data_IF_652525040023
#
_entry.id   IF_652525040023
#
_cell.length_a   1.000
_cell.length_b   1.000
_cell.length_c   1.000
_cell.angle_alpha   90.00
_cell.angle_beta   90.00
_cell.angle_gamma   90.00
#
_symmetry.space_group_name_H-M   'P 1'
#
loop_
_entity.id
_entity.type
_entity.pdbx_description
1 polymer ?
#
# COMPACT_ATOMS: atom_id res chain seq x y z
N UNK A 1 -16.21 -0.42 3.22
CA UNK A 1 -15.44 -0.27 1.99
C UNK A 1 -15.50 1.17 0.96
N UNK A 2 -16.85 1.67 0.83
CA UNK A 2 -17.65 2.15 -0.03
C UNK A 2 -17.29 3.94 0.82
N UNK A 3 -16.99 3.98 2.27
CA UNK A 3 -16.74 4.69 2.73
C UNK A 3 -15.12 5.36 2.58
N UNK A 4 -14.22 4.08 2.70
CA UNK A 4 -12.81 3.71 2.59
C UNK A 4 -12.43 4.36 0.93
N UNK A 5 -13.43 4.40 0.26
CA UNK A 5 -12.63 4.52 -1.41
C UNK A 5 -13.61 6.42 -1.37
N UNK A 6 -14.40 6.57 -0.88
CA UNK A 6 -15.00 8.27 -0.30
C UNK A 6 -14.05 8.84 -0.20
N UNK A 7 -13.49 8.40 1.25
CA UNK A 7 -12.35 9.09 1.96
C UNK A 7 -10.53 8.85 1.09
N UNK A 8 -10.30 7.79 0.05
CA UNK A 8 -9.04 7.84 -0.60
C UNK A 8 -9.60 8.92 -1.94
N UNK A 9 -10.84 8.77 -2.35
CA UNK A 9 -11.07 9.78 -3.73
C UNK A 9 -10.98 11.35 -2.55
N UNK A 10 -11.39 11.74 -1.51
CA UNK A 10 -11.34 12.49 -0.79
C UNK A 10 -10.05 13.44 -0.55
N UNK A 11 -8.96 12.11 -0.13
CA UNK A 11 -7.33 12.19 -0.39
C UNK A 11 -6.77 12.73 -1.19
N UNK A 12 -7.44 11.99 -2.48
CA UNK A 12 -6.24 12.31 -3.92
C UNK A 12 -6.95 13.64 -4.12
N UNK A 13 -8.15 14.18 -3.77
CA UNK A 13 -8.89 15.61 -4.25
C UNK A 13 -8.42 16.68 -3.24
N UNK A 14 -7.90 16.05 -2.03
CA UNK A 14 -7.87 17.13 -0.98
C UNK A 14 -6.23 17.94 -1.17
N UNK A 15 -5.57 18.48 -0.07
CA UNK A 15 -4.80 18.95 -0.13
C UNK A 15 -3.57 17.95 0.94
N UNK A 16 -4.20 16.95 0.84
CA UNK A 16 -2.61 15.84 1.65
C UNK A 16 -1.81 15.85 0.82
N UNK A 17 -0.43 15.48 1.17
CA UNK A 17 0.14 15.52 0.53
C UNK A 17 0.47 14.32 -0.16
N UNK A 18 0.76 14.67 -1.81
CA UNK A 18 0.87 13.20 -2.48
C UNK A 18 2.00 12.34 -2.17
N UNK A 19 2.86 12.79 -1.39
CA UNK A 19 3.97 11.86 -1.19
C UNK A 19 3.08 11.02 0.18
N UNK A 20 2.56 11.34 1.01
CA UNK A 20 1.45 10.88 2.40
C UNK A 20 1.00 9.82 1.72
N UNK A 21 0.15 9.97 0.61
CA UNK A 21 -0.67 8.93 -0.23
C UNK A 21 0.03 7.84 -0.81
N UNK A 22 1.26 8.70 -1.55
CA UNK A 22 2.06 7.41 -2.60
C UNK A 22 2.91 6.44 -1.42
N UNK A 23 3.21 6.74 0.27
CA UNK A 23 3.39 6.16 0.77
C UNK A 23 2.45 5.42 1.61
N UNK A 24 1.40 5.56 1.73
CA UNK A 24 0.23 4.56 2.00
C UNK A 24 -0.24 3.59 0.69
N UNK A 25 0.31 4.13 -0.13
CA UNK A 25 -0.08 3.04 -1.02
C UNK A 25 1.12 1.90 -1.74
N UNK A 26 2.27 2.33 -1.03
CA UNK A 26 3.50 1.47 -0.86
C UNK A 26 3.81 0.42 0.25
N UNK A 27 3.44 0.99 1.73
CA UNK A 27 2.92 0.39 2.87
C UNK A 27 1.95 -0.59 2.53
N UNK A 28 1.03 -0.11 2.02
CA UNK A 28 -0.04 -1.55 1.50
C UNK A 28 0.05 -3.02 0.60
N UNK A 29 1.06 -2.18 -0.13
CA UNK A 29 1.35 -2.68 -1.27
C UNK A 29 2.63 -3.88 -0.40
N UNK A 30 3.37 -3.71 0.24
CA UNK A 30 4.31 -4.49 1.03
C UNK A 30 3.28 -5.63 2.03
N UNK A 31 2.71 -4.95 2.84
CA UNK A 31 1.73 -6.00 3.60
C UNK A 31 0.86 -7.01 2.68
N UNK A 32 0.41 -6.12 1.76
CA UNK A 32 -0.37 -7.05 0.53
C UNK A 32 0.09 -7.74 -0.39
N UNK A 33 1.30 -8.05 -0.48
CA UNK A 33 1.73 -8.67 -1.11
C UNK A 33 2.55 -10.07 -0.13
N UNK A 34 2.58 -9.84 0.84
CA UNK A 34 3.49 -10.23 2.09
C UNK A 34 2.74 -11.29 2.78
N UNK A 35 2.59 -12.79 2.99
CA UNK A 35 1.92 -13.27 3.67
C UNK A 35 1.36 -12.87 5.37
N UNK A 36 0.18 -12.50 5.82
CA UNK A 36 -0.28 -11.79 6.90
C UNK A 36 0.44 -11.79 8.13
N UNK A 37 0.63 -13.58 8.34
CA UNK A 37 1.60 -13.72 9.79
C UNK A 37 2.92 -13.61 9.89
N UNK A 38 2.96 -12.87 8.83
CA UNK A 38 5.32 -12.31 8.78
C UNK A 38 5.43 -11.31 9.82
N UNK A 39 6.32 -11.51 10.56
CA UNK A 39 6.71 -10.68 11.68
C UNK A 39 7.15 -8.90 11.13
N UNK A 40 7.42 -8.83 9.71
CA UNK A 40 7.99 -7.13 9.34
C UNK A 40 6.19 -7.08 9.13
N UNK A 41 5.27 -7.26 9.01
CA UNK A 41 3.91 -7.16 8.76
C UNK A 41 3.36 -5.94 9.57
N UNK A 42 3.97 -6.56 11.48
CA UNK A 42 3.22 -5.81 11.96
C UNK A 42 4.49 -4.70 12.11
N UNK A 43 5.67 -4.93 12.00
CA UNK A 43 6.22 -2.77 11.83
C UNK A 43 6.04 -2.36 10.62
N UNK A 44 5.75 -3.01 9.20
CA UNK A 44 5.15 -2.17 8.40
C UNK A 44 3.58 -1.14 9.04
N UNK A 45 3.09 -2.06 9.67
CA UNK A 45 1.47 -1.27 10.21
C UNK A 45 2.00 -0.57 11.15
N UNK A 46 2.76 -0.73 12.16
CA UNK A 46 2.99 0.78 12.97
C UNK A 46 3.52 1.38 12.13
N UNK A 47 4.42 1.37 11.51
CA UNK A 47 4.83 2.52 10.54
C UNK A 47 3.90 3.33 9.71
N UNK A 48 3.16 2.56 9.52
CA UNK A 48 1.66 3.27 9.16
C UNK A 48 1.27 3.87 9.63
N UNK A 49 1.30 4.07 11.32
CA UNK A 49 0.13 4.92 12.32
C UNK A 49 1.44 5.57 12.63
N UNK A 50 2.84 5.68 12.24
CA UNK A 50 3.90 6.69 12.99
C UNK A 50 4.06 7.78 11.99
N UNK A 51 3.94 7.11 10.57
CA UNK A 51 4.64 8.06 9.40
C UNK A 51 2.79 9.36 9.38
N UNK A 52 2.07 8.83 10.26
CA UNK A 52 0.69 9.42 9.66
C UNK A 52 0.14 9.67 8.04
N UNK A 53 0.31 8.28 7.56
CA UNK A 53 0.01 8.33 5.87
C UNK A 53 -1.16 8.29 5.82
N UNK A 54 -2.06 7.97 5.00
CA UNK A 54 -3.49 8.19 4.10
C UNK A 54 -4.19 6.62 4.68
N UNK A 55 -4.26 6.39 5.83
CA UNK A 55 -4.72 5.43 6.22
C UNK A 55 -5.67 4.53 5.28
N UNK A 56 -6.84 5.28 4.84
CA UNK A 56 -7.66 4.60 3.63
C UNK A 56 -7.38 4.53 2.36
N UNK A 57 -5.91 4.79 2.21
CA UNK A 57 -5.88 5.00 0.97
C UNK A 57 -4.49 3.13 1.42
N UNK A 58 -4.20 3.14 2.69
CA UNK A 58 -3.52 2.02 3.01
C UNK A 58 -3.76 1.10 3.07
N UNK A 59 -4.78 0.74 3.60
CA UNK A 59 -6.26 -0.10 3.50
C UNK A 59 -6.74 -0.36 2.08
N UNK A 60 -6.86 0.20 1.64
CA UNK A 60 -7.52 0.33 -0.04
C UNK A 60 -6.26 -0.65 -0.74
N UNK A 61 -5.13 -0.12 -0.72
CA UNK A 61 -3.92 -0.81 -1.27
C UNK A 61 -3.46 -2.06 -0.90
N UNK A 62 -3.77 -2.23 0.40
CA UNK A 62 -3.44 -3.63 0.82
C UNK A 62 -4.49 -4.41 -0.03
N UNK A 63 -5.90 -4.42 0.22
CA UNK A 63 -6.61 -5.14 -0.23
C UNK A 63 -6.43 -5.64 -1.59
N UNK A 64 -6.06 -4.51 -2.48
CA UNK A 64 -5.83 -4.70 -3.90
C UNK A 64 -4.72 -5.34 -4.30
N UNK A 65 -3.47 -5.30 -3.50
CA UNK A 65 -2.66 -6.06 -3.36
C UNK A 65 -2.29 -7.30 -3.09
N UNK A 66 -3.05 -7.54 -2.18
CA UNK A 66 -3.33 -8.78 -1.41
C UNK A 66 -4.32 -10.01 -2.70
N UNK A 67 -5.22 -9.02 -3.33
CA UNK A 67 -5.79 -9.77 -4.32
C UNK A 67 -4.61 -9.95 -5.49
N UNK A 68 -3.34 -8.97 -5.77
CA UNK A 68 -3.12 -9.08 -6.94
C UNK A 68 -1.54 -10.74 -6.43
N UNK A 69 -1.70 -10.63 -5.28
CA UNK A 69 -0.52 -11.55 -4.41
C UNK A 69 -0.70 -13.17 -4.96
N UNK A 70 -2.17 -13.20 -5.24
CA UNK A 70 -2.40 -14.86 -5.74
C UNK A 70 -2.04 -15.27 -7.22
N UNK A 71 -1.65 -13.55 -7.89
CA UNK A 71 -1.23 -13.81 -9.51
C UNK A 71 0.49 -14.06 -9.31
N UNK A 72 0.39 -13.04 -8.26
CA UNK A 72 2.33 -13.18 -8.30
C UNK A 72 2.97 -14.40 -7.88
N UNK A 73 2.02 -15.02 -6.59
CA UNK A 73 2.96 -16.13 -5.98
C UNK A 73 3.82 -17.05 -6.79
N UNK A 74 3.77 -16.99 -7.48
CA UNK A 74 4.37 -18.14 -8.78
C UNK A 74 5.90 -17.38 -9.07
N UNK A 75 5.63 -16.33 -9.11
CA UNK A 75 7.43 -15.52 -9.33
C UNK A 75 7.74 -15.11 -7.76
N UNK A 76 6.55 -14.93 -6.46
CA UNK A 76 7.39 -14.60 -5.08
C UNK A 76 8.45 -16.41 -5.22
N UNK A 77 7.61 -16.92 -5.50
CA UNK A 77 8.48 -18.28 -5.50
C UNK A 77 9.62 -18.54 -5.52
N UNK A 78 9.76 -18.61 -7.24
CA UNK A 78 11.04 -18.44 -7.79
C UNK A 78 11.82 -17.50 -7.63
N UNK A 79 11.76 -16.30 -6.96
CA UNK A 79 12.28 -15.15 -6.51
C UNK A 79 13.49 -15.63 -5.41
N UNK A 80 12.27 -16.12 -4.14
CA UNK A 80 12.84 -17.05 -3.02
C UNK A 80 13.25 -17.80 -2.83
N UNK A 81 13.21 -18.62 -3.95
CA UNK A 81 14.23 -19.88 -3.96
C UNK A 81 15.36 -19.55 -4.55
N UNK A 82 15.35 -18.74 -5.55
CA UNK A 82 17.05 -18.32 -6.53
C UNK A 82 17.77 -17.09 -5.17
N UNK A 83 16.64 -16.81 -4.36
CA UNK A 83 17.49 -16.09 -3.07
C UNK A 83 18.09 -17.28 -2.26
N UNK A 84 17.77 -18.47 -1.57
CA UNK A 84 17.65 -18.99 -0.63
C UNK A 84 18.63 -20.35 -1.51
N UNK A 85 18.80 -20.75 -2.29
CA UNK A 85 19.56 -21.88 -2.71
C UNK A 85 20.85 -21.17 -3.65
N UNK A 86 21.13 -19.62 -3.22
CA UNK A 86 22.43 -19.26 -3.86
C UNK A 86 23.61 -19.59 -3.25
N UNK A 87 24.88 -20.29 -3.82
CA UNK A 87 25.62 -20.32 -2.85
C UNK A 87 26.40 -19.46 -1.89
N UNK A 88 26.37 -18.12 -3.50
CA UNK A 88 27.06 -17.02 -2.10
C UNK A 88 26.62 -16.12 -0.73
N UNK A 89 24.96 -16.60 -0.95
CA UNK A 89 24.30 -16.14 -0.28
C UNK A 89 23.68 -17.12 1.51
N UNK A 90 24.53 -18.13 1.36
CA UNK A 90 24.40 -19.48 2.16
C UNK A 90 25.34 -19.17 3.54
N UNK A 91 26.22 -18.59 3.42
CA UNK A 91 26.89 -17.83 5.19
C UNK A 91 26.23 -17.04 5.51
N UNK A 92 25.10 -15.80 4.96
CA UNK A 92 24.45 -15.08 5.48
C UNK A 92 23.20 -15.56 5.84
N UNK A 93 22.49 -16.42 5.46
CA UNK A 93 21.21 -17.22 5.71
C UNK A 93 21.69 -18.18 6.67
N UNK A 94 23.26 -18.40 7.01
CA UNK A 94 23.10 -19.26 8.04
C UNK A 94 23.31 -18.81 9.72
N UNK A 95 23.75 -17.66 9.52
CA UNK A 95 23.95 -16.84 10.41
C UNK A 95 22.74 -16.20 10.91
N UNK A 96 21.76 -16.14 9.80
CA UNK A 96 20.30 -15.59 10.24
C UNK A 96 19.67 -16.71 10.83
N UNK A 97 19.75 -17.62 10.47
CA UNK A 97 19.17 -19.48 11.12
C UNK A 97 19.69 -19.97 12.49
N UNK A 98 20.78 -19.33 12.46
CA UNK A 98 21.27 -19.90 13.83
C UNK A 98 20.95 -18.71 15.13
N UNK A 99 20.48 -17.92 14.72
CA UNK A 99 19.58 -16.68 15.79
C UNK A 99 18.25 -17.17 15.38
N UNK A 100 17.93 -17.17 16.66
CA UNK A 100 16.36 -17.41 17.49
C UNK A 100 15.16 -16.50 16.81
N UNK A 101 15.64 -14.60 16.90
CA UNK A 101 14.98 -13.99 16.47
C UNK A 101 14.60 -13.59 14.97
N UNK A 102 16.02 -13.96 14.13
CA UNK A 102 15.67 -14.24 12.39
C UNK A 102 14.87 -14.75 12.39
N UNK A 103 14.79 -16.31 13.03
CA UNK A 103 13.70 -17.72 12.65
C UNK A 103 12.76 -16.89 12.73
N UNK A 104 12.02 -16.59 13.64
CA UNK A 104 10.71 -15.88 13.64
C UNK A 104 9.98 -15.18 12.64
N UNK A 105 11.01 -14.64 11.94
CA UNK A 105 10.35 -13.80 10.94
C UNK A 105 9.85 -14.95 9.65
N UNK A 106 10.69 -15.95 9.94
CA UNK A 106 10.02 -17.05 8.71
C UNK A 106 10.62 -16.56 7.20
N UNK A 107 12.22 -15.99 7.13
CA UNK A 107 12.81 -15.50 5.87
C UNK A 107 13.25 -17.01 5.09
N UNK A 108 13.15 -18.02 5.53
CA UNK A 108 13.22 -19.03 5.17
C UNK A 108 12.06 -19.97 4.23
N UNK A 109 10.95 -19.37 4.63
CA UNK A 109 9.96 -19.16 3.48
C UNK A 109 9.94 -18.58 2.24
N UNK A 110 10.17 -20.10 1.17
CA UNK A 110 10.55 -18.90 -0.19
C UNK A 110 9.36 -17.89 -0.33
N UNK A 111 7.83 -18.06 -0.39
CA UNK A 111 7.40 -17.22 -0.33
C UNK A 111 7.16 -15.92 0.30
N UNK A 112 7.77 -15.70 1.66
CA UNK A 112 7.54 -14.84 2.56
C UNK A 112 9.09 -14.20 2.21
N UNK A 113 10.36 -15.14 1.50
CA UNK A 113 11.47 -14.06 1.39
C UNK A 113 11.11 -13.17 -0.51
N UNK A 114 10.78 -14.10 -1.25
CA UNK A 114 10.33 -13.72 -2.48
C UNK A 114 9.45 -12.23 -2.14
N UNK A 115 8.32 -12.71 -2.23
CA UNK A 115 6.96 -11.25 -1.69
C UNK A 115 8.35 -10.44 -1.25
N UNK A 116 9.11 -10.10 -0.31
CA UNK A 116 9.35 -9.15 0.60
C UNK A 116 10.34 -8.54 -0.38
N UNK A 117 11.13 -9.11 -0.63
CA UNK A 117 12.41 -9.20 -1.88
C UNK A 117 12.31 -7.74 -2.87
N UNK A 118 10.80 -8.66 -3.91
CA UNK A 118 10.05 -8.08 -4.57
C UNK A 118 9.76 -6.57 -4.22
N UNK A 119 8.70 -6.64 -3.30
CA UNK A 119 8.13 -5.32 -3.03
C UNK A 119 9.22 -4.19 -2.78
N UNK A 120 10.33 -4.94 -1.65
CA UNK A 120 11.24 -3.85 -1.61
C UNK A 120 12.02 -3.25 -2.85
N UNK A 121 12.48 -3.90 -3.71
CA UNK A 121 12.90 -3.54 -4.88
C UNK A 121 12.22 -2.64 -5.89
N UNK A 122 10.66 -2.93 -5.71
CA UNK A 122 10.09 -2.35 -6.29
C UNK A 122 9.05 -1.03 -5.40
N UNK A 123 9.86 -0.90 -4.29
CA UNK A 123 9.62 0.35 -3.31
C UNK A 123 9.58 1.90 -3.78
N UNK A 124 10.89 2.02 -4.70
CA UNK A 124 11.87 3.27 -5.14
C UNK A 124 10.87 3.67 -6.11
N UNK A 125 11.08 2.57 -7.11
CA UNK A 125 10.24 2.74 -8.68
C UNK A 125 8.95 3.01 -8.43
N UNK A 126 8.17 2.22 -7.42
CA UNK A 126 6.64 2.90 -7.75
C UNK A 126 6.30 3.67 -6.69
N UNK A 127 7.24 4.46 -5.18
CA UNK A 127 6.73 5.36 -4.84
C UNK A 127 6.58 6.68 -5.70
N UNK A 128 7.80 6.60 -6.83
CA UNK A 128 7.56 8.23 -7.30
C UNK A 128 6.62 7.83 -8.38
N UNK A 129 6.06 6.72 -8.81
CA UNK A 129 4.87 6.60 -9.88
C UNK A 129 3.73 6.85 -9.48
N UNK A 130 3.62 6.09 -7.97
CA UNK A 130 2.00 6.89 -7.50
C UNK A 130 2.03 8.64 -7.53
N UNK A 131 3.46 8.93 -6.91
CA UNK A 131 3.78 10.16 -6.96
C UNK A 131 3.41 11.02 -7.93
N UNK A 132 3.63 10.79 -9.39
CA UNK A 132 3.15 11.73 -10.50
C UNK A 132 2.32 11.23 -10.78
N UNK A 133 1.55 9.51 -10.73
CA UNK A 133 -0.06 9.27 -10.57
C UNK A 133 -0.72 10.02 -10.41
N UNK A 134 -0.67 10.93 -9.00
CA UNK A 134 -1.51 10.94 -8.00
C UNK A 134 -1.56 13.25 -8.41
N UNK A 135 -0.10 13.60 -8.74
CA UNK A 135 -0.30 15.07 -9.41
C UNK A 135 -0.99 14.74 -10.33
N UNK A 136 -0.74 14.07 -11.55
CA UNK A 136 -1.46 14.00 -12.55
C UNK A 136 -2.96 13.90 -12.62
N UNK A 137 -3.40 13.10 -11.59
CA UNK A 137 -4.75 12.95 -11.40
C UNK A 137 -5.11 14.40 -10.65
N UNK A 138 -4.41 14.99 -10.09
CA UNK A 138 -4.77 16.39 -9.17
C UNK A 138 -5.31 17.44 -10.19
N UNK A 139 -4.04 17.30 -11.15
CA UNK A 139 -4.24 18.92 -12.23
C UNK A 139 -5.14 18.15 -13.75
N UNK A 140 -5.42 16.98 -13.63
CA UNK A 140 -6.36 16.95 -14.71
C UNK A 140 -7.88 16.17 -14.62
N UNK A 141 -8.09 15.31 -13.23
CA UNK A 141 -9.48 15.06 -13.11
C UNK A 141 -10.45 16.24 -12.53
N UNK A 142 -9.43 17.02 -11.92
CA UNK A 142 -10.59 18.16 -10.85
C UNK A 142 -10.78 19.13 -11.38
N UNK A 143 -10.09 19.50 -12.73
CA UNK A 143 -10.88 20.34 -14.04
C UNK A 143 -11.90 19.17 -14.76
N UNK A 144 -11.55 18.01 -15.25
CA UNK A 144 -12.63 17.19 -15.99
C UNK A 144 -13.67 16.79 -14.95
N UNK A 145 -14.20 16.78 -13.49
CA UNK A 145 -15.44 16.24 -12.81
C UNK A 145 -15.53 17.09 -12.22
N UNK A 146 -15.43 18.60 -12.53
CA UNK A 146 -16.06 20.36 -12.76
C UNK A 146 -17.03 19.70 -13.71
N UNK A 147 -16.23 19.78 -14.88
CA UNK A 147 -16.65 20.21 -16.21
C UNK A 147 -17.93 18.49 -16.79
N UNK A 148 -17.61 17.68 -16.31
CA UNK A 148 -18.97 16.77 -16.38
C UNK A 148 -19.67 16.36 -15.95
N UNK A 149 -20.85 15.80 -16.47
CA UNK A 149 -22.34 15.47 -15.72
C UNK A 149 -22.15 14.01 -14.76
N UNK A 150 -21.37 13.70 -14.67
CA UNK A 150 -20.87 12.29 -13.92
C UNK A 150 -20.21 12.92 -12.78
N UNK A 151 -19.64 13.93 -12.66
CA UNK A 151 -19.85 14.73 -11.05
C UNK A 151 -20.49 15.56 -10.79
N UNK A 152 -21.66 15.71 -11.09
CA UNK A 152 -22.59 15.69 -10.78
C UNK A 152 -23.61 15.18 -10.42
N UNK A 153 -23.62 13.83 -10.56
CA UNK A 153 -24.47 12.76 -10.36
C UNK A 153 -23.86 11.47 -9.00
N UNK A 154 -22.07 12.04 -8.97
CA UNK A 154 -21.67 11.55 -8.02
C UNK A 154 -21.80 12.74 -7.00
N UNK A 155 -21.94 13.81 -7.45
CA UNK A 155 -22.70 14.80 -6.42
C UNK A 155 -24.39 14.67 -5.59
N UNK A 156 -24.72 14.25 -6.38
CA UNK A 156 -26.39 13.66 -6.39
C UNK A 156 -26.37 12.21 -5.70
N UNK A 157 -25.43 11.40 -5.32
CA UNK A 157 -26.10 9.74 -4.92
C UNK A 157 -25.01 10.20 -3.45
N UNK A 158 -25.83 9.55 -2.68
CA UNK A 158 -25.77 9.07 -1.13
C UNK A 158 -23.83 9.14 -1.05
N UNK A 159 -22.61 8.96 -1.74
CA UNK A 159 -21.53 8.87 -1.61
C UNK A 159 -21.20 10.73 -1.11
N UNK A 160 -22.03 11.82 -1.72
CA UNK A 160 -21.90 12.95 -1.61
C UNK A 160 -22.08 13.13 -0.15
N UNK A 161 -23.17 13.25 0.22
CA UNK A 161 -24.04 13.05 1.60
C UNK A 161 -22.89 12.45 2.67
N UNK A 162 -22.20 11.54 2.35
CA UNK A 162 -21.25 11.33 3.31
C UNK A 162 -19.48 12.24 3.12
N UNK A 163 -19.23 12.25 2.41
CA UNK A 163 -18.16 13.39 2.37
C UNK A 163 -18.56 14.50 2.60
N UNK A 164 -19.93 15.10 2.43
CA UNK A 164 -20.24 16.62 3.28
C UNK A 164 -20.36 16.12 4.85
N UNK A 165 -20.55 15.25 5.39
CA UNK A 165 -21.01 14.89 6.64
C UNK A 165 -19.60 15.04 7.62
N UNK A 166 -18.26 14.36 6.50
CA UNK A 166 -17.50 14.05 7.23
C UNK A 166 -16.87 16.23 6.95
N UNK A 167 -17.07 16.73 6.21
CA UNK A 167 -16.55 18.22 5.92
C UNK A 167 -16.93 18.53 7.07
N UNK A 168 -18.68 18.65 7.76
CA UNK A 168 -19.20 19.21 8.69
C UNK A 168 -18.68 19.06 10.00
N UNK A 169 -17.88 17.53 9.91
CA UNK A 169 -17.86 16.99 11.55
C UNK A 169 -16.43 18.00 12.05
N UNK A 170 -16.29 18.67 12.02
CA UNK A 170 -14.89 19.19 11.67
C UNK A 170 -15.30 20.41 12.00
N UNK A 171 -15.84 21.13 12.47
CA UNK A 171 -16.80 22.90 13.16
C UNK A 171 -17.25 21.96 14.13
N UNK A 172 -16.86 22.00 15.41
CA UNK A 172 -17.93 22.85 16.52
C UNK A 172 -16.53 23.70 17.22
N UNK A 173 -16.85 24.96 16.72
CA UNK A 173 -16.70 26.17 17.74
C UNK A 173 -15.01 25.94 18.74
#
# INVERSE_FOLDING_TARGET
MLEMFAKLLKALNSESDPGQVSAAFILGMIIGFTPLFSLHNVFILLLAFVLRINLSGFFLAWSFFSAMAFLFDPLFNLLGESLLTSSSLTPYWTILYNNPFWRLSHFNNTLVLGSLSLSLGLTIPLFFLYQYLIIRYRQHLLKWIEKSKVGQFIKASKFFRLYQSVNDSRDPI
#
